data_IF_581445415244
#
_entry.id   IF_581445415244
#
_cell.length_a   1.000
_cell.length_b   1.000
_cell.length_c   1.000
_cell.angle_alpha   90.00
_cell.angle_beta   90.00
_cell.angle_gamma   90.00
#
_symmetry.space_group_name_H-M   'P 1'
#
loop_
_entity.id
_entity.type
_entity.pdbx_description
1 polymer ?
#
# COMPACT_ATOMS: atom_id res chain seq x y z
N UNK A 1 -26.84 -18.92 24.23
CA UNK A 1 -26.82 -17.49 24.34
C UNK A 1 -25.76 -17.32 23.41
N UNK A 2 -25.60 -16.32 22.48
CA UNK A 2 -25.03 -16.01 21.50
C UNK A 2 -24.65 -14.31 21.74
N UNK A 3 -23.89 -14.38 22.38
CA UNK A 3 -23.35 -12.37 22.38
C UNK A 3 -23.05 -12.01 20.70
N UNK A 4 -23.95 -11.13 21.19
CA UNK A 4 -23.95 -10.31 19.73
C UNK A 4 -22.93 -9.17 19.97
N UNK A 5 -21.62 -9.25 19.35
CA UNK A 5 -20.65 -7.81 19.72
C UNK A 5 -21.03 -6.96 18.97
N UNK A 6 -21.40 -5.67 18.87
CA UNK A 6 -21.90 -4.50 18.19
C UNK A 6 -20.82 -3.94 17.06
N UNK A 7 -20.78 -4.72 16.15
CA UNK A 7 -20.14 -4.12 15.62
C UNK A 7 -20.46 -2.59 14.79
N UNK A 8 -19.17 -1.25 15.00
CA UNK A 8 -19.33 0.01 14.51
C UNK A 8 -20.02 0.36 13.14
N UNK A 9 -21.03 1.04 12.82
CA UNK A 9 -21.64 1.15 11.56
C UNK A 9 -20.43 2.28 11.05
N UNK A 10 -19.68 1.26 9.97
CA UNK A 10 -18.54 1.90 9.36
C UNK A 10 -19.22 2.85 7.70
N UNK A 11 -19.65 4.16 7.73
CA UNK A 11 -19.99 4.46 6.06
C UNK A 11 -18.81 4.66 5.48
N UNK A 12 -18.25 4.20 4.40
CA UNK A 12 -17.85 4.28 2.91
C UNK A 12 -17.99 4.51 1.81
N UNK A 13 -18.80 5.80 1.60
CA UNK A 13 -18.51 6.00 -0.31
C UNK A 13 -17.32 6.86 -0.41
N UNK A 14 -17.19 7.08 -1.68
CA UNK A 14 -17.31 8.14 -2.42
C UNK A 14 -17.98 8.17 -4.06
N UNK A 15 -18.26 9.54 -4.21
CA UNK A 15 -18.66 9.97 -4.81
C UNK A 15 -19.40 9.97 -6.25
N UNK A 16 -19.06 8.78 -6.72
CA UNK A 16 -19.29 8.12 -8.02
C UNK A 16 -19.67 6.79 -8.07
N UNK A 17 -20.98 6.13 -7.55
CA UNK A 17 -21.14 5.07 -7.51
C UNK A 17 -22.36 4.96 -6.67
N UNK A 18 -23.75 3.95 -6.70
CA UNK A 18 -24.38 3.23 -6.09
C UNK A 18 -23.85 2.96 -4.56
N UNK A 19 -24.55 3.50 -3.44
CA UNK A 19 -24.34 3.47 -2.61
C UNK A 19 -24.81 2.36 -1.49
N UNK A 20 -24.37 1.45 -1.06
CA UNK A 20 -24.60 -0.27 -0.35
C UNK A 20 -24.33 0.24 1.27
N UNK A 21 -25.05 0.10 2.26
CA UNK A 21 -25.16 -0.06 3.04
C UNK A 21 -25.11 -1.48 4.08
N UNK A 22 -23.98 -1.94 4.27
CA UNK A 22 -24.33 -3.25 5.20
C UNK A 22 -24.21 -3.57 6.62
N UNK A 23 -25.07 -3.28 7.32
CA UNK A 23 -25.10 -3.18 8.73
C UNK A 23 -25.08 -5.04 9.02
N UNK A 24 -23.89 -5.01 9.87
CA UNK A 24 -23.76 -6.44 10.72
C UNK A 24 -22.34 -6.45 10.06
N UNK A 25 -21.63 -7.84 11.07
CA UNK A 25 -20.27 -8.41 10.50
C UNK A 25 -20.38 -8.57 9.26
N UNK A 26 -19.48 -7.89 8.94
CA UNK A 26 -19.00 -8.50 7.13
C UNK A 26 -19.10 -9.83 6.73
N UNK A 27 -20.14 -9.84 6.12
CA UNK A 27 -19.88 -12.06 5.63
C UNK A 27 -19.74 -12.01 3.81
N UNK A 28 -18.47 -12.37 3.12
CA UNK A 28 -18.59 -12.31 2.06
C UNK A 28 -19.64 -13.26 0.98
N UNK A 29 -20.33 -14.02 1.84
CA UNK A 29 -21.19 -14.77 1.04
C UNK A 29 -22.72 -13.99 1.18
N UNK A 30 -22.64 -12.94 1.39
CA UNK A 30 -24.03 -11.99 1.23
C UNK A 30 -23.46 -11.07 0.04
N UNK A 31 -22.65 -10.97 -0.30
CA UNK A 31 -22.18 -10.21 -1.34
C UNK A 31 -22.90 -10.76 -2.82
N UNK A 32 -23.27 -9.65 -3.25
CA UNK A 32 -24.24 -9.76 -4.77
C UNK A 32 -23.51 -10.48 -6.05
N UNK A 33 -23.43 -10.63 -7.09
CA UNK A 33 -22.74 -10.78 -8.35
C UNK A 33 -22.17 -9.83 -8.41
N UNK A 34 -22.83 -9.27 -8.87
CA UNK A 34 -22.08 -7.52 -9.31
C UNK A 34 -21.32 -7.00 -8.18
N UNK A 35 -21.49 -7.15 -6.91
CA UNK A 35 -20.37 -6.83 -6.09
C UNK A 35 -19.06 -7.53 -6.66
N UNK A 36 -19.08 -9.01 -6.30
CA UNK A 36 -18.08 -10.01 -6.97
C UNK A 36 -17.49 -9.52 -8.22
N UNK A 37 -18.11 -9.13 -9.43
CA UNK A 37 -17.72 -8.94 -10.66
C UNK A 37 -17.16 -7.45 -10.14
N UNK A 38 -17.24 -6.76 -9.64
CA UNK A 38 -16.46 -5.37 -9.62
C UNK A 38 -15.11 -5.81 -8.78
N UNK A 39 -15.52 -6.30 -7.44
CA UNK A 39 -14.25 -7.17 -6.84
C UNK A 39 -13.15 -7.73 -7.49
N UNK A 40 -13.40 -8.45 -8.96
CA UNK A 40 -12.51 -8.99 -9.66
C UNK A 40 -11.98 -8.08 -10.55
N UNK A 41 -12.36 -6.79 -10.64
CA UNK A 41 -11.55 -5.93 -11.73
C UNK A 41 -11.02 -5.26 -10.97
N UNK A 42 -11.06 -4.99 -9.28
CA UNK A 42 -10.34 -4.35 -8.76
C UNK A 42 -8.92 -5.09 -8.29
N UNK A 43 -9.14 -6.34 -8.42
CA UNK A 43 -7.95 -7.12 -7.67
C UNK A 43 -7.41 -7.13 -9.02
N UNK A 44 -7.67 -6.99 -10.32
CA UNK A 44 -6.87 -7.29 -11.19
C UNK A 44 -5.88 -6.05 -11.56
N UNK A 45 -6.61 -4.42 -11.20
CA UNK A 45 -5.91 -3.42 -11.19
C UNK A 45 -4.75 -3.40 -9.75
N UNK A 46 -5.42 -3.99 -8.82
CA UNK A 46 -4.35 -4.16 -7.75
C UNK A 46 -3.13 -5.11 -7.70
N UNK A 47 -3.62 -5.98 -8.31
CA UNK A 47 -2.37 -7.12 -9.12
C UNK A 47 -1.19 -5.92 -9.67
N UNK A 48 -1.69 -5.29 -10.75
CA UNK A 48 -0.55 -3.77 -10.56
C UNK A 48 0.62 -3.26 -9.82
N UNK A 49 -0.57 -3.04 -8.79
CA UNK A 49 0.07 -1.80 -7.37
C UNK A 49 1.02 -3.14 -6.70
N UNK A 50 0.46 -3.83 -6.81
CA UNK A 50 1.48 -4.80 -5.75
C UNK A 50 2.92 -5.15 -5.99
N UNK A 51 3.09 -4.74 -7.55
CA UNK A 51 4.32 -4.97 -8.26
C UNK A 51 5.63 -4.57 -7.35
N UNK A 52 6.47 -4.85 -7.07
CA UNK A 52 8.09 -3.87 -6.76
C UNK A 52 7.82 -2.73 -7.67
N UNK A 53 8.74 -1.78 -6.98
CA UNK A 53 9.32 -0.49 -8.29
C UNK A 53 10.04 -1.37 -9.10
N UNK A 54 10.26 -0.77 -10.43
CA UNK A 54 11.51 -1.12 -11.00
C UNK A 54 12.72 -0.81 -10.55
N UNK A 55 14.11 -1.23 -10.80
CA UNK A 55 15.43 -0.81 -10.18
C UNK A 55 15.49 1.03 -10.48
N UNK A 56 15.16 1.41 -12.02
CA UNK A 56 15.13 2.39 -12.69
C UNK A 56 13.93 4.01 -11.71
N UNK A 57 13.11 3.22 -11.73
CA UNK A 57 12.11 4.01 -11.16
C UNK A 57 11.82 4.20 -9.60
N UNK A 58 12.83 3.49 -9.22
CA UNK A 58 13.43 3.85 -8.04
C UNK A 58 14.77 4.57 -7.34
N UNK A 59 15.50 4.10 -8.38
CA UNK A 59 16.85 5.17 -8.81
C UNK A 59 15.90 6.24 -8.72
N UNK A 60 15.14 6.90 -9.70
CA UNK A 60 15.11 8.20 -9.87
C UNK A 60 14.28 8.81 -8.78
N UNK A 61 13.40 8.03 -8.09
CA UNK A 61 12.15 8.81 -6.85
C UNK A 61 13.31 8.49 -5.57
N UNK A 62 14.51 8.01 -5.47
CA UNK A 62 15.83 8.30 -4.41
C UNK A 62 16.47 9.88 -4.99
N UNK A 63 17.05 9.82 -5.98
CA UNK A 63 17.55 10.55 -6.75
C UNK A 63 16.86 12.50 -6.10
N UNK A 64 15.33 11.95 -6.45
CA UNK A 64 14.68 13.37 -6.28
C UNK A 64 14.18 13.99 -4.69
N UNK A 65 14.87 12.43 -4.05
CA UNK A 65 14.82 12.72 -2.49
C UNK A 65 15.88 13.55 -1.81
N UNK A 66 17.24 12.94 -2.96
CA UNK A 66 18.25 13.11 -2.26
C UNK A 66 18.53 14.58 -3.08
N UNK A 67 18.13 15.41 -3.93
CA UNK A 67 17.64 16.81 -4.18
C UNK A 67 16.93 17.54 -3.01
N UNK A 68 15.95 16.90 -2.35
CA UNK A 68 15.07 17.88 -1.59
C UNK A 68 15.80 17.87 -0.24
N UNK A 69 16.24 16.98 0.09
CA UNK A 69 16.86 16.95 1.73
C UNK A 69 18.12 17.23 1.61
N UNK A 70 19.06 17.48 3.08
CA UNK A 70 20.57 17.70 2.74
C UNK A 70 21.10 16.14 3.17
N UNK A 71 21.95 15.81 1.97
CA UNK A 71 23.15 14.73 2.33
C UNK A 71 24.20 14.94 2.75
N UNK A 72 24.74 13.98 3.70
CA UNK A 72 25.90 13.62 4.02
C UNK A 72 26.88 14.08 2.99
N UNK A 73 27.91 14.22 3.29
CA UNK A 73 29.38 14.13 2.10
C UNK A 73 29.92 12.75 2.12
N UNK A 74 29.90 12.16 0.88
CA UNK A 74 29.87 11.03 0.79
C UNK A 74 30.91 10.60 -0.03
N UNK A 75 31.48 9.83 -0.60
CA UNK A 75 32.00 8.84 -1.70
C UNK A 75 31.17 8.89 -2.82
N UNK A 76 31.88 8.47 -4.17
CA UNK A 76 30.37 8.12 -5.16
C UNK A 76 30.95 6.71 -5.10
N UNK A 77 31.41 5.74 -4.50
CA UNK A 77 30.98 4.10 -3.94
C UNK A 77 30.63 3.77 -3.13
N UNK A 78 30.02 4.88 -2.16
CA UNK A 78 29.22 4.83 -0.70
C UNK A 78 28.31 5.23 -0.96
N UNK A 79 28.12 5.81 -1.76
CA UNK A 79 26.29 6.39 -2.13
C UNK A 79 25.80 5.00 -2.91
N UNK A 80 26.84 4.69 -4.19
CA UNK A 80 26.21 3.29 -4.80
C UNK A 80 26.12 2.22 -3.54
N UNK A 81 26.69 2.25 -3.07
CA UNK A 81 26.66 1.49 -1.57
C UNK A 81 25.04 1.73 -1.08
N UNK A 82 24.95 2.55 -0.37
CA UNK A 82 23.47 3.16 0.14
C UNK A 82 22.32 2.70 -0.70
N UNK A 83 22.27 3.37 -2.17
CA UNK A 83 21.26 2.78 -2.71
C UNK A 83 21.11 1.30 -3.49
N UNK A 84 21.71 0.50 -3.33
CA UNK A 84 21.58 -1.00 -3.74
C UNK A 84 20.89 -1.20 -2.22
N UNK A 85 21.42 -0.86 -0.85
CA UNK A 85 21.03 -1.09 0.24
C UNK A 85 19.23 -0.63 0.35
N UNK A 86 19.23 0.56 -0.11
CA UNK A 86 17.87 1.21 0.01
C UNK A 86 16.84 -0.01 -1.00
N UNK A 87 17.26 0.08 -2.04
CA UNK A 87 16.53 -0.50 -3.64
C UNK A 87 16.58 -2.27 -2.69
N UNK A 88 17.42 -2.93 -2.03
CA UNK A 88 16.98 -4.34 -1.37
C UNK A 88 16.31 -4.66 -0.03
N UNK A 89 16.18 -3.29 0.69
CA UNK A 89 15.18 -3.04 2.22
C UNK A 89 14.24 -2.37 1.82
N UNK A 90 14.03 -1.94 0.47
CA UNK A 90 12.32 -1.79 0.55
C UNK A 90 12.12 -2.73 -0.72
N UNK A 91 12.68 -3.63 -1.83
CA UNK A 91 12.15 -4.12 -2.44
C UNK A 91 10.66 -5.29 -2.41
N UNK A 92 10.56 -5.87 -0.95
CA UNK A 92 9.67 -6.64 -0.75
C UNK A 92 8.35 -5.61 -0.78
N UNK A 93 8.24 -4.07 -0.69
CA UNK A 93 7.09 -3.29 -0.59
C UNK A 93 6.43 -3.15 -1.49
N UNK A 94 4.97 -3.13 -1.85
CA UNK A 94 4.63 -2.79 -2.89
C UNK A 94 5.35 -0.98 -3.48
N UNK A 95 5.90 -1.38 -5.18
CA UNK A 95 5.84 -0.03 -5.41
C UNK A 95 5.36 1.27 -5.53
N UNK A 96 3.95 1.34 -5.36
CA UNK A 96 3.16 2.21 -5.20
C UNK A 96 3.48 2.96 -3.42
N UNK A 97 3.63 1.94 -2.70
CA UNK A 97 3.80 2.96 -1.38
C UNK A 97 5.46 2.87 -1.32
N UNK A 98 5.76 2.58 -1.75
CA UNK A 98 7.39 2.95 -2.19
C UNK A 98 7.27 4.30 -2.76
N UNK A 99 7.17 4.73 -3.90
CA UNK A 99 6.93 5.82 -4.52
C UNK A 99 5.53 7.04 -3.47
N UNK A 100 4.90 6.48 -2.40
CA UNK A 100 4.14 7.58 -1.77
C UNK A 100 4.92 7.78 -0.47
N UNK A 101 5.54 6.89 -0.09
CA UNK A 101 6.96 6.79 0.87
C UNK A 101 7.33 8.04 0.82
N UNK A 102 8.45 7.77 -0.54
CA UNK A 102 9.53 8.66 -0.88
C UNK A 102 8.93 10.09 -1.26
N UNK A 103 7.92 10.51 -1.71
CA UNK A 103 7.06 11.38 -1.47
C UNK A 103 6.88 12.10 -0.44
N UNK A 104 6.25 11.51 0.60
CA UNK A 104 6.10 11.73 1.90
C UNK A 104 7.04 11.86 2.61
N UNK A 105 8.61 11.53 2.56
CA UNK A 105 9.54 11.70 3.21
C UNK A 105 10.32 13.11 2.84
N UNK A 106 9.92 13.11 1.54
CA UNK A 106 10.60 15.02 1.12
C UNK A 106 9.82 15.67 2.05
N UNK A 107 8.57 15.60 1.72
CA UNK A 107 7.82 16.51 2.96
C UNK A 107 8.36 16.35 4.61
N UNK A 108 8.34 14.97 5.23
CA UNK A 108 8.92 14.93 6.62
C UNK A 108 10.27 15.27 6.98
N UNK A 109 11.12 14.78 6.11
CA UNK A 109 12.41 14.71 6.98
C UNK A 109 13.41 16.14 6.03
N UNK A 110 13.96 16.54 7.11
CA UNK A 110 15.56 17.55 6.96
C UNK A 110 16.05 17.09 6.18
N UNK A 111 16.60 15.96 6.71
CA UNK A 111 17.79 15.04 5.83
C UNK A 111 17.60 14.10 5.34
N UNK A 112 18.66 12.92 4.76
CA UNK A 112 18.17 12.38 4.27
C UNK A 112 17.76 10.94 5.14
N UNK A 113 16.79 9.97 5.17
CA UNK A 113 15.98 9.03 5.80
C UNK A 113 16.84 8.13 5.94
N UNK A 114 17.39 7.48 6.81
CA UNK A 114 17.97 6.36 6.96
C UNK A 114 16.81 4.81 6.06
N UNK A 115 17.38 3.68 6.16
CA UNK A 115 16.20 2.41 5.77
C UNK A 115 15.37 2.25 6.35
N UNK A 116 15.57 2.46 8.26
CA UNK A 116 14.62 2.35 9.18
C UNK A 116 13.63 3.06 9.56
N UNK A 117 14.00 4.84 8.68
CA UNK A 117 12.85 5.72 9.26
C UNK A 117 11.84 5.58 7.87
N UNK A 118 12.83 5.25 6.91
CA UNK A 118 11.60 4.76 5.50
C UNK A 118 10.79 3.96 5.52
N UNK A 119 11.32 2.95 6.16
CA UNK A 119 10.42 1.83 6.24
C UNK A 119 9.09 2.05 7.44
N UNK A 120 9.60 2.54 8.50
CA UNK A 120 8.75 3.48 9.40
C UNK A 120 7.31 3.81 8.89
N UNK A 121 7.31 4.67 7.84
CA UNK A 121 6.93 5.13 7.41
C UNK A 121 5.88 4.51 6.31
N UNK A 122 6.56 3.29 5.60
CA UNK A 122 5.70 2.73 4.03
C UNK A 122 5.40 1.09 4.82
N UNK A 123 5.69 0.77 5.92
CA UNK A 123 5.28 -0.63 6.37
C UNK A 123 3.71 0.08 6.91
N UNK A 124 3.22 0.64 7.70
CA UNK A 124 2.07 0.40 8.36
C UNK A 124 0.96 0.85 6.88
N UNK A 125 1.38 1.46 5.51
CA UNK A 125 0.56 1.79 4.66
C UNK A 125 0.57 0.45 3.84
N UNK A 126 1.42 -0.42 3.82
CA UNK A 126 1.85 -1.85 3.23
C UNK A 126 0.86 -2.55 3.56
N UNK A 127 0.82 -3.05 5.17
CA UNK A 127 0.13 -3.44 6.01
C UNK A 127 -1.79 -3.51 5.56
N UNK A 128 -1.94 -2.18 5.64
CA UNK A 128 -3.08 -2.03 4.83
C UNK A 128 -3.69 -2.00 3.87
N UNK A 129 -2.33 -2.03 3.28
CA UNK A 129 -2.94 -2.53 1.59
C UNK A 129 -2.82 -4.04 1.27
N UNK A 130 -2.30 -4.85 2.49
CA UNK A 130 -2.10 -6.32 2.37
C UNK A 130 -3.79 -6.64 2.67
N UNK A 131 -4.06 -5.62 3.89
CA UNK A 131 -5.32 -6.54 4.86
C UNK A 131 -6.62 -5.90 3.22
N UNK A 132 -6.51 -4.73 2.81
CA UNK A 132 -7.49 -4.48 1.75
C UNK A 132 -7.92 -5.40 0.44
N UNK A 133 -6.38 -5.94 -0.27
CA UNK A 133 -6.19 -6.69 -0.83
C UNK A 133 -7.04 -8.03 -0.36
N UNK A 134 -6.81 -8.87 0.67
CA UNK A 134 -7.67 -10.09 1.01
C UNK A 134 -8.99 -9.90 1.15
N UNK A 135 -9.03 -8.43 1.90
CA UNK A 135 -10.71 -8.65 1.71
C UNK A 135 -11.31 -8.56 0.27
N UNK A 136 -10.98 -7.57 -0.69
CA UNK A 136 -11.04 -7.67 -2.02
C UNK A 136 -11.17 -9.58 -2.65
N UNK A 137 -9.87 -10.15 -2.09
CA UNK A 137 -9.69 -11.21 -2.71
C UNK A 137 -11.07 -12.38 -1.95
N UNK A 138 -11.09 -12.14 -0.85
CA UNK A 138 -12.05 -12.82 -0.31
C UNK A 138 -13.90 -12.67 -0.59
N UNK A 139 -13.92 -11.51 -0.95
CA UNK A 139 -14.96 -10.55 -1.55
C UNK A 139 -14.89 -11.61 -3.20
N UNK A 140 -14.11 -11.59 -3.89
CA UNK A 140 -14.25 -12.29 -4.98
C UNK A 140 -14.57 -13.51 -5.66
N UNK A 141 -14.28 -14.11 -4.43
CA UNK A 141 -14.56 -16.23 -4.15
C UNK A 141 -15.74 -16.19 -3.94
N UNK A 142 -16.47 -17.00 -4.67
CA UNK A 142 -17.86 -17.69 -3.95
C UNK A 142 -17.62 -18.15 -3.15
N UNK A 143 -18.34 -18.81 -1.99
CA UNK A 143 -18.61 -19.80 -1.51
C UNK A 143 -18.99 -20.98 -1.75
N UNK A 144 -17.98 -22.29 -1.69
CA UNK A 144 -18.40 -23.52 -2.56
C UNK A 144 -19.47 -23.58 -1.68
N UNK A 145 -20.73 -24.71 -2.23
CA UNK A 145 -21.50 -24.81 -1.43
C UNK A 145 -21.24 -26.10 -0.34
#
# INVERSE_FOLDING_TARGET
MKNALAGKTEHRFPEHGPSYTVEGPWEPWNASDEARKEARVWLKAVGEIEKPLTKDAFNNAIVELSHAVALPKMTVEDARGRLRTYHAALADLPGSIVLAGLREAIRTFKWFPSVAELRGLMEPKAKELRLQIERARSLACKPEP
#
